data_IF_757387210850
#
_entry.id   IF_757387210850
#
_cell.length_a   1.000
_cell.length_b   1.000
_cell.length_c   1.000
_cell.angle_alpha   90.00
_cell.angle_beta   90.00
_cell.angle_gamma   90.00
#
_symmetry.space_group_name_H-M   'P 1'
#
loop_
_entity.id
_entity.type
_entity.pdbx_description
1 polymer ?
#
# COMPACT_ATOMS: atom_id res chain seq x y z
N UNK A 1 -5.45 -26.18 5.63
CA UNK A 1 -5.92 -25.02 5.29
C UNK A 1 -6.22 -24.42 6.96
N UNK A 2 -6.05 -23.33 7.42
CA UNK A 2 -6.20 -22.56 8.55
C UNK A 2 -8.04 -22.55 8.79
N UNK A 3 -8.16 -22.44 9.76
CA UNK A 3 -9.61 -21.66 9.74
C UNK A 3 -9.79 -20.21 9.61
N UNK A 4 -11.01 -19.95 9.03
CA UNK A 4 -11.59 -18.42 9.13
C UNK A 4 -11.72 -17.94 9.98
N UNK A 5 -10.82 -16.78 10.52
CA UNK A 5 -11.09 -16.21 11.22
C UNK A 5 -11.75 -14.76 11.01
N UNK A 6 -13.07 -14.42 11.93
CA UNK A 6 -13.88 -13.17 10.99
C UNK A 6 -13.13 -11.92 11.79
N UNK A 7 -12.60 -10.78 10.95
CA UNK A 7 -12.41 -9.91 11.62
C UNK A 7 -13.56 -8.42 11.59
N UNK A 8 -14.59 -8.48 10.44
CA UNK A 8 -15.83 -7.57 10.21
C UNK A 8 -17.52 -8.59 10.04
N UNK A 9 -18.01 -8.45 10.87
CA UNK A 9 -18.94 -8.71 10.97
C UNK A 9 -20.68 -8.05 11.40
N UNK A 10 -21.32 -7.84 10.02
CA UNK A 10 -22.94 -6.92 9.90
C UNK A 10 -23.60 -7.29 9.76
N UNK A 11 -25.16 -6.83 10.57
CA UNK A 11 -26.39 -7.26 9.85
C UNK A 11 -26.58 -9.24 10.47
N UNK A 12 -27.54 -10.07 9.06
CA UNK A 12 -27.40 -11.12 9.19
C UNK A 12 -26.44 -12.18 8.78
N UNK A 13 -25.45 -12.21 9.25
CA UNK A 13 -24.41 -13.03 9.03
C UNK A 13 -24.72 -14.21 7.43
N UNK A 14 -23.90 -14.39 7.03
CA UNK A 14 -22.90 -15.30 6.10
C UNK A 14 -23.83 -15.99 4.97
N UNK A 15 -25.74 -15.52 5.43
CA UNK A 15 -27.14 -15.70 4.06
C UNK A 15 -27.12 -15.27 3.34
N UNK A 16 -26.89 -13.55 3.85
CA UNK A 16 -27.68 -12.98 2.24
C UNK A 16 -26.99 -12.58 1.14
N UNK A 17 -26.01 -13.08 1.05
CA UNK A 17 -25.49 -12.83 -0.10
C UNK A 17 -25.98 -14.16 -1.30
N UNK A 18 -26.07 -15.02 -0.75
CA UNK A 18 -27.19 -16.32 -2.12
C UNK A 18 -28.55 -15.77 -1.36
N UNK A 19 -29.29 -14.89 -1.05
CA UNK A 19 -30.68 -14.60 -1.17
C UNK A 19 -30.03 -12.91 -2.18
N UNK A 20 -29.66 -12.32 -2.46
CA UNK A 20 -29.37 -11.24 -3.65
C UNK A 20 -30.20 -11.60 -4.95
N UNK A 21 -30.45 -10.23 -5.57
CA UNK A 21 -31.12 -10.94 -6.72
C UNK A 21 -29.90 -10.93 -7.43
N UNK A 22 -28.97 -10.54 -7.59
CA UNK A 22 -27.96 -10.76 -8.62
C UNK A 22 -26.60 -11.19 -7.42
N UNK A 23 -25.41 -12.03 -7.90
CA UNK A 23 -24.34 -12.51 -7.13
C UNK A 23 -23.02 -11.88 -7.94
N UNK A 24 -22.20 -11.36 -7.76
CA UNK A 24 -20.78 -11.35 -8.20
C UNK A 24 -19.90 -11.79 -7.19
N UNK A 25 -18.48 -12.50 -8.03
CA UNK A 25 -17.37 -13.11 -7.51
C UNK A 25 -16.66 -12.63 -8.25
N UNK A 26 -15.14 -11.95 -7.77
CA UNK A 26 -13.94 -12.04 -7.73
C UNK A 26 -13.21 -11.79 -7.03
N UNK A 27 -11.72 -12.72 -7.01
CA UNK A 27 -10.69 -13.23 -6.57
C UNK A 27 -9.58 -12.32 -7.35
N UNK A 28 -8.79 -11.42 -6.40
CA UNK A 28 -7.75 -10.47 -6.44
C UNK A 28 -6.62 -10.92 -5.98
N UNK A 29 -5.21 -10.69 -6.51
CA UNK A 29 -4.08 -11.20 -6.16
C UNK A 29 -2.61 -10.25 -6.19
N UNK A 30 -2.22 -10.14 -5.19
CA UNK A 30 -0.86 -9.35 -5.87
C UNK A 30 0.21 -10.07 -5.12
N UNK A 31 1.39 -9.76 -5.59
CA UNK A 31 2.84 -10.59 -5.78
C UNK A 31 3.44 -9.90 -4.42
N UNK A 32 4.61 -10.61 -3.84
CA UNK A 32 5.41 -10.14 -3.22
C UNK A 32 6.26 -8.85 -3.77
N UNK A 33 6.81 -7.79 -2.84
CA UNK A 33 7.33 -6.68 -3.42
C UNK A 33 8.75 -6.45 -2.15
N UNK A 34 9.71 -6.08 -2.97
CA UNK A 34 11.16 -5.62 -2.31
C UNK A 34 10.85 -3.92 -1.89
N UNK A 35 11.64 -3.94 -1.22
CA UNK A 35 11.27 -1.95 -0.80
C UNK A 35 12.30 -1.11 -1.57
N UNK A 36 13.75 -1.67 -2.13
CA UNK A 36 14.52 -1.14 -2.64
C UNK A 36 14.80 0.39 -2.82
N UNK A 37 15.39 0.83 -1.10
CA UNK A 37 15.76 1.92 -1.26
C UNK A 37 16.80 2.66 -2.07
N UNK A 38 16.52 3.84 -2.22
CA UNK A 38 17.79 4.22 -2.92
C UNK A 38 18.92 4.23 -2.10
N UNK A 39 19.09 4.51 -1.07
CA UNK A 39 19.73 4.28 -0.29
C UNK A 39 20.34 3.03 0.42
N UNK A 40 21.07 2.41 -0.11
CA UNK A 40 21.20 0.77 0.08
C UNK A 40 21.34 0.15 1.88
N UNK A 41 21.17 -0.38 2.25
CA UNK A 41 21.45 -0.87 3.66
C UNK A 41 22.70 -0.49 4.64
N UNK A 42 22.68 0.25 5.32
CA UNK A 42 24.29 0.43 6.02
C UNK A 42 24.09 0.86 7.41
N UNK A 43 25.37 0.63 8.21
CA UNK A 43 25.61 1.06 9.09
C UNK A 43 26.65 1.13 9.36
N UNK A 44 27.56 1.87 10.38
CA UNK A 44 28.86 2.05 10.71
C UNK A 44 28.74 1.83 12.62
N UNK A 45 29.55 1.03 12.54
CA UNK A 45 29.85 0.44 14.50
C UNK A 45 31.62 0.44 14.90
N UNK A 46 31.38 1.04 16.38
CA UNK A 46 32.46 0.35 17.14
C UNK A 46 32.32 0.21 18.42
N UNK A 47 32.97 -1.18 18.36
CA UNK A 47 32.68 -1.89 19.51
C UNK A 47 34.06 -1.68 20.79
N UNK A 48 34.15 -1.10 21.71
CA UNK A 48 35.19 -1.06 22.83
C UNK A 48 35.44 -1.09 23.98
N UNK A 49 35.98 -2.04 24.92
CA UNK A 49 35.95 -2.13 26.22
C UNK A 49 34.29 -2.18 26.70
N UNK A 50 33.88 -2.92 25.77
CA UNK A 50 32.25 -3.80 26.34
C UNK A 50 31.03 -2.29 26.07
N UNK A 51 31.72 -1.25 25.40
CA UNK A 51 30.69 -0.58 24.89
C UNK A 51 30.54 -0.70 23.50
N UNK A 52 29.48 -0.38 22.95
CA UNK A 52 28.95 0.04 21.86
C UNK A 52 28.51 1.10 21.23
N UNK A 53 29.31 1.75 20.24
CA UNK A 53 28.70 3.12 19.47
C UNK A 53 28.12 2.34 18.03
N UNK A 54 27.12 2.80 17.61
CA UNK A 54 26.10 2.85 16.43
C UNK A 54 25.79 4.40 15.48
N UNK A 55 26.36 4.35 14.12
CA UNK A 55 25.46 5.22 13.37
C UNK A 55 25.33 4.55 11.71
N UNK A 56 23.56 4.67 12.15
CA UNK A 56 22.61 4.32 11.47
C UNK A 56 21.14 5.13 11.13
N UNK A 57 21.12 5.17 9.72
CA UNK A 57 19.83 5.58 9.29
C UNK A 57 19.32 4.68 9.57
N UNK A 58 17.74 4.78 10.45
CA UNK A 58 17.00 3.92 10.52
C UNK A 58 15.56 4.73 11.18
N UNK A 59 14.38 3.69 11.47
CA UNK A 59 12.58 4.15 11.38
C UNK A 59 12.50 4.13 12.86
N UNK A 60 13.58 3.59 13.19
CA UNK A 60 12.97 2.99 14.84
C UNK A 60 13.82 3.48 16.00
N UNK A 61 14.60 4.27 16.31
CA UNK A 61 16.23 4.61 16.60
C UNK A 61 16.34 3.63 18.16
N UNK A 62 15.19 3.86 18.92
CA UNK A 62 15.14 3.07 20.25
C UNK A 62 15.35 1.96 20.37
N UNK A 63 13.99 1.38 19.86
CA UNK A 63 14.17 -0.11 18.96
C UNK A 63 15.02 -0.75 18.73
N UNK A 64 16.05 -0.21 17.49
CA UNK A 64 17.47 -0.42 17.07
C UNK A 64 18.14 -0.23 18.33
N UNK A 65 18.33 0.71 18.88
CA UNK A 65 19.71 0.48 20.16
C UNK A 65 18.86 -0.65 20.85
N UNK A 66 18.06 -1.50 22.01
CA UNK A 66 17.44 -2.13 22.22
C UNK A 66 17.91 -3.55 21.70
N UNK A 67 17.84 -3.54 20.33
CA UNK A 67 18.06 -4.71 19.26
C UNK A 67 19.58 -5.13 19.55
N UNK A 68 20.28 -4.48 19.29
CA UNK A 68 21.95 -4.19 18.76
C UNK A 68 22.53 -5.00 20.86
N UNK A 69 21.86 -4.04 21.88
CA UNK A 69 22.34 -4.45 23.11
C UNK A 69 21.93 -5.84 23.22
N UNK A 70 20.97 -6.32 23.07
CA UNK A 70 20.59 -7.79 23.08
C UNK A 70 21.31 -8.58 22.15
N UNK A 71 21.40 -8.04 20.85
CA UNK A 71 22.79 -9.01 20.12
C UNK A 71 23.86 -9.37 20.52
N UNK A 72 24.38 -7.99 21.22
CA UNK A 72 26.04 -8.13 21.67
C UNK A 72 25.64 -8.67 22.92
N UNK A 73 24.60 -9.36 23.62
CA UNK A 73 24.46 -9.49 25.13
C UNK A 73 25.18 -8.15 26.14
N UNK A 74 24.94 -7.03 25.44
CA UNK A 74 25.28 -5.67 26.84
C UNK A 74 24.15 -5.06 27.41
N UNK A 75 24.20 -4.34 28.33
CA UNK A 75 23.13 -3.55 28.81
C UNK A 75 23.15 -2.78 28.15
N UNK A 76 21.77 -1.86 28.31
CA UNK A 76 21.18 -1.26 27.31
C UNK A 76 22.21 0.34 27.61
N UNK A 77 22.83 0.61 28.21
CA UNK A 77 23.60 1.70 28.60
C UNK A 77 24.79 1.97 28.13
N UNK A 78 25.26 0.63 27.69
CA UNK A 78 26.53 0.67 26.88
C UNK A 78 26.51 0.67 25.68
N UNK A 79 25.33 0.56 25.44
CA UNK A 79 24.53 1.08 23.52
C UNK A 79 24.43 2.24 23.82
N UNK A 80 25.16 3.63 22.96
CA UNK A 80 24.65 4.32 22.02
C UNK A 80 24.37 4.41 20.43
N UNK A 81 23.08 5.28 20.22
CA UNK A 81 23.12 4.81 18.87
C UNK A 81 22.51 6.19 18.33
N UNK A 82 23.63 6.36 17.42
CA UNK A 82 23.53 8.25 16.40
C UNK A 82 22.50 7.74 15.40
N UNK A 83 21.35 8.33 15.21
CA UNK A 83 20.32 8.38 14.32
C UNK A 83 20.87 9.06 13.19
N UNK A 84 20.97 8.70 11.76
CA UNK A 84 21.46 9.45 10.72
C UNK A 84 20.76 9.48 9.91
N UNK A 85 20.60 10.54 9.15
CA UNK A 85 19.49 11.05 7.97
C UNK A 85 19.43 9.38 7.08
N UNK A 86 17.78 9.31 6.05
CA UNK A 86 17.90 8.05 5.52
C UNK A 86 17.43 9.18 4.35
N UNK A 87 17.90 7.71 3.08
CA UNK A 87 17.67 8.20 1.59
C UNK A 87 16.82 7.04 1.72
N UNK A 88 15.51 7.48 2.25
CA UNK A 88 14.64 6.06 2.19
C UNK A 88 14.26 5.32 2.84
N UNK A 89 13.41 4.92 3.45
CA UNK A 89 12.90 3.35 4.38
C UNK A 89 12.11 2.54 3.91
N UNK A 90 10.77 2.97 3.66
CA UNK A 90 9.59 2.40 3.42
C UNK A 90 9.32 1.85 4.40
N UNK A 91 9.84 1.31 5.13
CA UNK A 91 9.38 0.59 6.40
C UNK A 91 10.49 -0.95 6.26
N UNK A 92 11.39 -0.78 5.27
CA UNK A 92 12.63 -1.90 5.48
C UNK A 92 13.93 -1.47 6.53
N UNK A 93 13.78 -0.50 7.00
CA UNK A 93 14.58 0.46 7.92
C UNK A 93 13.98 0.36 9.26
N UNK A 94 12.83 0.21 9.26
CA UNK A 94 12.39 -0.25 11.11
C UNK A 94 12.80 -1.82 11.33
N UNK A 95 13.74 -2.85 10.47
CA UNK A 95 13.77 -3.94 11.04
C UNK A 95 15.94 -3.85 11.10
N UNK A 96 16.20 -4.19 12.37
CA UNK A 96 17.52 -3.53 13.01
C UNK A 96 18.68 -4.77 12.48
N UNK A 97 18.77 -5.42 11.54
CA UNK A 97 19.23 -6.58 11.18
C UNK A 97 20.84 -6.39 10.71
N UNK A 98 20.96 -4.96 9.51
CA UNK A 98 21.74 -4.08 9.07
C UNK A 98 22.66 -3.65 9.90
N UNK A 99 22.42 -3.17 11.35
CA UNK A 99 23.11 -2.55 12.45
C UNK A 99 23.21 -3.57 12.92
N UNK A 100 22.46 -4.66 13.71
CA UNK A 100 22.91 -5.77 14.47
C UNK A 100 24.18 -6.37 13.83
N UNK A 101 24.59 -6.66 12.50
CA UNK A 101 25.26 -7.35 11.58
C UNK A 101 26.61 -6.09 11.65
N UNK A 102 26.39 -5.06 11.45
CA UNK A 102 27.20 -4.22 11.63
C UNK A 102 28.30 -4.08 13.26
N UNK A 103 27.56 -4.46 14.13
CA UNK A 103 27.72 -4.08 15.60
C UNK A 103 28.87 -5.29 16.08
N UNK A 104 28.06 -6.89 15.58
CA UNK A 104 28.45 -7.82 15.52
C UNK A 104 29.66 -7.99 15.07
N UNK A 105 30.10 -7.89 13.89
CA UNK A 105 31.63 -7.57 12.76
C UNK A 105 32.56 -6.40 14.10
N UNK A 106 31.99 -5.43 14.40
CA UNK A 106 32.81 -4.63 15.17
C UNK A 106 33.52 -5.39 16.25
N UNK A 107 32.55 -5.79 16.91
CA UNK A 107 32.94 -6.95 18.19
C UNK A 107 34.09 -8.06 17.71
N UNK A 108 33.46 -8.45 16.74
CA UNK A 108 34.31 -9.28 16.58
C UNK A 108 35.77 -9.55 16.00
N UNK A 109 35.85 -8.28 15.05
CA UNK A 109 37.33 -7.84 14.15
C UNK A 109 38.30 -6.68 15.41
N UNK A 110 37.52 -6.40 16.90
CA UNK A 110 38.16 -5.47 17.64
C UNK A 110 38.02 -3.85 17.06
N UNK A 111 37.99 -3.76 15.80
CA UNK A 111 37.76 -1.96 15.78
C UNK A 111 36.56 -1.57 14.87
N UNK A 112 36.86 -0.26 14.44
CA UNK A 112 35.67 0.39 13.80
C UNK A 112 35.20 -0.22 12.51
N UNK A 113 33.82 -0.25 11.73
CA UNK A 113 33.00 -1.41 11.02
C UNK A 113 32.51 -0.69 10.35
N UNK A 114 32.71 -0.62 9.05
CA UNK A 114 31.49 0.27 7.83
C UNK A 114 30.86 -0.90 6.98
N UNK A 115 29.72 -1.33 7.61
CA UNK A 115 28.97 -1.93 6.96
C UNK A 115 27.98 -1.83 5.92
N UNK A 116 27.82 -1.93 4.52
CA UNK A 116 27.06 -1.10 3.25
C UNK A 116 26.59 -2.73 2.60
N UNK A 117 25.69 -3.22 2.21
CA UNK A 117 24.76 -4.02 1.78
C UNK A 117 25.17 -3.41 0.17
N UNK A 118 25.25 -4.32 -1.16
CA UNK A 118 24.78 -4.26 -2.10
C UNK A 118 23.44 -4.17 -2.50
N UNK A 119 23.36 -3.89 -3.20
CA UNK A 119 21.90 -4.07 -3.89
C UNK A 119 21.58 -5.40 -4.09
N UNK A 120 22.01 -6.44 -4.47
CA UNK A 120 22.12 -7.60 -4.77
C UNK A 120 21.21 -7.91 -3.33
N UNK A 121 22.26 -7.73 -2.03
CA UNK A 121 22.03 -7.96 -1.00
C UNK A 121 20.49 -7.93 -0.36
N UNK A 122 20.37 -6.25 -0.60
CA UNK A 122 19.23 -5.71 -0.37
C UNK A 122 17.98 -6.06 -1.04
N UNK A 123 17.70 -6.63 -2.10
CA UNK A 123 16.69 -6.64 -2.90
C UNK A 123 16.24 -8.52 -2.17
N UNK A 124 17.49 -9.14 -2.13
CA UNK A 124 17.51 -10.75 -2.22
C UNK A 124 17.28 -11.38 -0.81
N UNK A 125 17.65 -10.33 0.04
CA UNK A 125 17.51 -10.25 1.78
C UNK A 125 16.24 -9.67 2.43
N UNK A 126 15.48 -9.03 1.51
CA UNK A 126 14.42 -8.42 1.81
C UNK A 126 13.37 -8.71 3.16
N UNK A 127 12.61 -7.98 4.18
CA UNK A 127 11.48 -8.43 4.68
C UNK A 127 10.08 -8.03 3.64
N UNK A 128 9.62 -8.67 2.69
CA UNK A 128 9.02 -8.46 1.72
C UNK A 128 7.69 -8.24 1.68
N UNK A 129 6.74 -7.16 1.08
CA UNK A 129 5.69 -7.07 1.20
C UNK A 129 4.84 -8.34 0.93
N UNK A 130 4.01 -9.33 1.62
CA UNK A 130 3.88 -10.35 1.15
C UNK A 130 2.49 -10.25 -0.02
N UNK A 131 3.12 -11.44 -0.53
CA UNK A 131 1.85 -11.82 -1.42
C UNK A 131 0.59 -12.45 -0.86
N UNK A 132 -0.74 -11.79 -1.18
CA UNK A 132 -1.70 -11.60 -1.12
C UNK A 132 -3.09 -12.10 -1.98
N UNK A 133 -3.87 -13.36 -1.47
CA UNK A 133 -4.85 -13.38 -2.55
C UNK A 133 -6.29 -12.97 -1.66
N UNK A 134 -7.13 -12.30 -2.11
CA UNK A 134 -8.55 -11.93 -1.68
C UNK A 134 -9.65 -12.62 -2.35
N UNK A 135 -10.78 -12.60 -1.56
CA UNK A 135 -11.59 -13.57 -2.27
C UNK A 135 -13.12 -12.39 -2.42
N UNK A 136 -13.63 -12.16 -3.17
CA UNK A 136 -14.92 -11.54 -2.91
C UNK A 136 -16.08 -12.22 -3.51
N UNK A 137 -17.52 -11.67 -2.38
CA UNK A 137 -18.68 -11.43 -3.04
C UNK A 137 -19.57 -10.45 -3.06
N UNK A 138 -20.01 -9.96 -3.55
CA UNK A 138 -21.05 -8.90 -3.56
C UNK A 138 -22.60 -9.22 -4.21
N UNK A 139 -23.32 -8.93 -3.02
CA UNK A 139 -24.94 -9.16 -4.11
C UNK A 139 -25.40 -7.94 -4.21
N UNK A 140 -26.11 -7.67 -5.10
CA UNK A 140 -27.08 -6.39 -5.47
C UNK A 140 -28.43 -6.92 -5.14
N UNK A 141 -29.22 -5.97 -5.00
CA UNK A 141 -30.82 -5.80 -5.31
C UNK A 141 -31.16 -5.81 -6.77
N UNK A 142 -32.48 -5.72 -6.61
CA UNK A 142 -33.10 -5.43 -7.77
C UNK A 142 -33.29 -3.86 -8.94
N UNK A 143 -32.50 -3.33 -8.01
CA UNK A 143 -31.98 -1.56 -7.69
C UNK A 143 -30.37 -1.65 -8.24
N UNK A 144 -29.77 -2.42 -8.24
CA UNK A 144 -28.49 -2.19 -8.45
C UNK A 144 -27.97 -1.90 -7.02
N UNK A 145 -28.49 -1.97 -5.89
CA UNK A 145 -27.93 -1.59 -4.53
C UNK A 145 -27.22 -2.53 -4.15
N UNK A 146 -25.68 -2.24 -3.29
CA UNK A 146 -24.99 -2.97 -2.53
C UNK A 146 -25.95 -3.39 -1.26
N UNK A 147 -26.29 -4.94 -1.30
CA UNK A 147 -26.92 -5.51 -0.25
C UNK A 147 -26.07 -6.28 0.88
N UNK A 148 -24.88 -7.06 -0.05
CA UNK A 148 -23.92 -7.96 0.89
C UNK A 148 -22.20 -7.67 0.25
N UNK A 149 -21.90 -7.81 1.25
CA UNK A 149 -20.19 -7.52 1.26
C UNK A 149 -19.63 -8.92 1.92
N UNK A 150 -19.40 -9.75 1.26
CA UNK A 150 -18.49 -10.85 1.59
C UNK A 150 -16.82 -10.76 1.25
N UNK A 151 -15.64 -10.85 2.00
CA UNK A 151 -14.26 -10.41 2.10
C UNK A 151 -13.63 -11.80 2.87
N UNK A 152 -12.85 -12.66 1.88
CA UNK A 152 -12.22 -13.64 2.74
C UNK A 152 -10.80 -13.23 2.38
N UNK A 153 -9.41 -13.20 2.67
CA UNK A 153 -8.46 -13.09 2.01
C UNK A 153 -7.28 -13.81 2.98
N UNK A 154 -6.03 -14.11 2.49
CA UNK A 154 -5.10 -15.47 2.90
C UNK A 154 -3.97 -14.36 3.98
N UNK A 155 -3.64 -14.60 5.09
CA UNK A 155 -2.96 -14.15 6.33
C UNK A 155 -3.41 -12.56 6.49
N UNK A 156 -3.16 -11.80 7.54
CA UNK A 156 -3.48 -10.97 8.55
C UNK A 156 -2.62 -10.24 8.45
N UNK A 157 -1.93 -9.35 7.57
CA UNK A 157 -1.14 -8.14 7.99
C UNK A 157 -1.64 -6.90 8.74
N UNK A 158 -0.84 -6.48 9.51
CA UNK A 158 -1.24 -4.86 9.68
C UNK A 158 -1.59 -3.74 9.15
N UNK A 159 -1.84 -2.90 9.32
CA UNK A 159 -3.12 -2.55 10.21
C UNK A 159 -4.56 -3.36 9.79
N UNK A 160 -5.30 -3.89 10.98
CA UNK A 160 -6.71 -5.03 10.63
C UNK A 160 -7.85 -4.08 10.00
N UNK A 161 -7.76 -2.85 9.79
CA UNK A 161 -8.76 -2.08 9.04
C UNK A 161 -8.88 -1.78 7.74
N UNK A 162 -7.17 -2.35 7.23
CA UNK A 162 -7.12 -1.91 5.96
C UNK A 162 -8.41 -2.75 5.21
N UNK A 163 -8.50 -3.71 5.13
CA UNK A 163 -9.61 -4.35 4.63
C UNK A 163 -11.13 -4.23 4.89
N UNK A 164 -11.28 -3.18 5.53
CA UNK A 164 -13.04 -2.70 5.87
C UNK A 164 -12.92 -1.59 4.67
N UNK A 165 -14.31 -1.28 4.03
CA UNK A 165 -14.60 -0.34 3.14
C UNK A 165 -15.53 1.23 3.87
N UNK A 166 -15.36 1.86 3.36
CA UNK A 166 -16.26 3.11 3.76
C UNK A 166 -17.87 3.35 3.94
N UNK A 167 -18.16 2.84 2.40
CA UNK A 167 -19.65 2.16 2.00
C UNK A 167 -20.49 1.67 2.70
N UNK A 168 -21.66 2.26 3.02
CA UNK A 168 -22.50 1.54 3.79
C UNK A 168 -23.62 0.62 3.03
N UNK A 169 -23.13 -0.41 3.88
CA UNK A 169 -23.95 -1.79 3.18
C UNK A 169 -24.40 -2.45 3.96
N UNK A 170 -25.61 -3.21 3.98
CA UNK A 170 -26.53 -3.65 5.09
C UNK A 170 -26.19 -5.04 5.45
N UNK A 171 -25.40 -6.17 5.12
CA UNK A 171 -24.68 -7.17 5.51
C UNK A 171 -23.05 -7.04 5.12
N UNK A 172 -22.69 -7.29 6.05
CA UNK A 172 -20.80 -7.04 5.78
C UNK A 172 -20.43 -8.21 6.34
N UNK A 173 -19.28 -9.10 5.94
CA UNK A 173 -18.25 -10.09 6.69
C UNK A 173 -17.24 -10.17 6.15
N UNK A 174 -15.78 -9.41 6.02
CA UNK A 174 -14.79 -9.86 6.82
C UNK A 174 -13.75 -10.42 7.22
N UNK A 175 -13.23 -11.57 6.69
CA UNK A 175 -12.26 -12.47 7.46
C UNK A 175 -11.01 -13.05 6.52
N UNK A 176 -10.41 -13.65 7.70
CA UNK A 176 -8.64 -14.21 6.84
C UNK A 176 -8.47 -15.51 7.45
N UNK A 177 -7.99 -15.93 6.27
CA UNK A 177 -7.23 -17.74 7.03
C UNK A 177 -5.71 -17.07 6.80
N UNK A 178 -5.09 -17.66 8.07
CA UNK A 178 -3.57 -17.85 8.12
C UNK A 178 -2.84 -18.58 6.84
N UNK A 179 -1.96 -18.52 6.85
CA UNK A 179 -1.21 -19.21 5.87
C UNK A 179 0.22 -19.08 6.44
N UNK A 180 0.98 -20.01 7.24
CA UNK A 180 2.03 -19.62 7.45
C UNK A 180 2.93 -20.06 6.58
N UNK A 181 4.30 -18.78 6.34
CA UNK A 181 5.21 -18.87 5.01
C UNK A 181 6.74 -18.87 5.57
N UNK A 182 7.77 -19.58 5.10
CA UNK A 182 9.07 -19.12 5.78
C UNK A 182 9.85 -18.27 5.46
N UNK A 183 8.71 -17.38 4.32
CA UNK A 183 9.48 -15.69 3.84
C UNK A 183 9.62 -15.04 4.62
N UNK A 184 10.24 -14.02 5.08
CA UNK A 184 10.32 -13.44 5.73
C UNK A 184 9.58 -11.71 5.22
N UNK A 185 8.26 -11.42 6.26
CA UNK A 185 7.61 -10.58 5.84
C UNK A 185 8.31 -8.76 6.50
N UNK A 186 7.73 -7.84 5.72
CA UNK A 186 8.10 -6.86 7.21
C UNK A 186 6.78 -5.49 6.29
N UNK A 187 7.08 -4.68 6.98
CA UNK A 187 6.12 -3.39 6.53
C UNK A 187 6.51 -2.59 5.44
N UNK A 188 5.99 -2.83 4.49
CA UNK A 188 6.20 -2.20 3.07
C UNK A 188 4.87 -1.00 3.53
N UNK A 189 5.74 0.40 2.67
CA UNK A 189 4.69 1.54 2.52
C UNK A 189 3.72 1.72 2.14
N UNK A 190 2.53 1.44 3.36
CA UNK A 190 1.22 1.64 3.61
C UNK A 190 0.94 0.15 4.15
N UNK A 191 1.35 -0.41 4.62
CA UNK A 191 1.53 -1.82 4.86
C UNK A 191 0.04 -2.85 4.43
N UNK A 192 -0.93 -3.03 5.01
CA UNK A 192 -2.08 -3.63 4.64
C UNK A 192 -2.67 -2.70 3.85
N UNK A 193 -2.91 -1.50 3.91
CA UNK A 193 -4.03 -0.75 3.54
C UNK A 193 -2.90 -0.49 1.69
N UNK A 194 -2.12 -1.29 1.25
CA UNK A 194 -1.37 -1.65 0.03
C UNK A 194 -1.98 -2.20 -0.54
N UNK A 195 -2.40 -3.45 -0.24
CA UNK A 195 -3.21 -4.16 -1.52
C UNK A 195 -4.84 -4.18 -1.15
N UNK A 196 -5.11 -4.20 0.34
CA UNK A 196 -6.48 -3.79 0.52
C UNK A 196 -7.34 -2.75 -0.19
N UNK A 197 -6.12 -1.57 -0.22
CA UNK A 197 -6.70 -0.52 -1.40
C UNK A 197 -6.99 -0.66 -2.64
N UNK A 198 -6.28 -1.61 -3.28
CA UNK A 198 -6.42 -2.12 -5.01
C UNK A 198 -7.60 -3.69 -4.77
N UNK A 199 -7.74 -3.96 -3.38
CA UNK A 199 -8.69 -4.96 -3.85
C UNK A 199 -10.28 -4.57 -3.29
N UNK A 200 -10.31 -3.66 -2.38
CA UNK A 200 -11.68 -3.28 -2.21
C UNK A 200 -12.15 -2.17 -3.35
N UNK A 201 -11.55 -1.22 -3.56
CA UNK A 201 -11.79 -0.39 -5.09
C UNK A 201 -11.55 -0.80 -5.99
N UNK A 202 -11.31 -1.49 -6.54
CA UNK A 202 -11.56 -2.20 -7.72
C UNK A 202 -12.82 -2.98 -7.51
N UNK A 203 -13.04 -4.25 -6.80
CA UNK A 203 -14.14 -4.89 -6.40
C UNK A 203 -15.58 -3.53 -6.49
N UNK A 204 -15.60 -2.66 -5.82
CA UNK A 204 -16.20 -1.55 -5.64
C UNK A 204 -16.79 -1.33 -7.12
N UNK A 205 -15.30 -1.08 -8.01
CA UNK A 205 -16.16 -0.16 -9.05
C UNK A 205 -16.48 -1.60 -10.10
N UNK A 206 -16.02 -2.62 -9.98
CA UNK A 206 -16.79 -3.95 -10.90
C UNK A 206 -18.55 -3.60 -10.13
N UNK A 207 -18.48 -3.83 -8.89
CA UNK A 207 -20.11 -3.73 -8.29
C UNK A 207 -20.97 -2.30 -9.01
N UNK A 208 -20.09 -1.27 -9.13
CA UNK A 208 -20.96 0.09 -9.78
C UNK A 208 -21.10 -0.26 -11.06
N UNK A 209 -19.96 -0.99 -12.13
CA UNK A 209 -20.38 -0.93 -12.90
C UNK A 209 -21.34 -2.41 -13.85
N UNK A 210 -21.66 -3.43 -13.04
CA UNK A 210 -22.52 -4.34 -12.43
C UNK A 210 -23.92 -4.03 -12.44
N UNK A 211 -24.33 -2.75 -11.55
CA UNK A 211 -25.23 -1.83 -11.54
C UNK A 211 -25.70 -1.39 -12.08
N UNK A 212 -24.75 -1.26 -13.53
CA UNK A 212 -24.88 0.00 -14.67
C UNK A 212 -25.18 1.46 -14.16
N UNK A 213 -24.19 1.78 -13.36
CA UNK A 213 -24.14 3.26 -12.66
C UNK A 213 -22.92 3.59 -12.68
N UNK A 214 -22.62 4.79 -12.42
CA UNK A 214 -21.17 5.57 -13.22
C UNK A 214 -20.06 5.31 -11.66
N UNK A 215 -19.21 4.89 -11.55
CA UNK A 215 -18.24 4.42 -10.62
C UNK A 215 -18.15 5.39 -9.78
N UNK A 216 -17.71 6.45 -9.80
CA UNK A 216 -17.75 7.87 -8.89
C UNK A 216 -19.21 8.20 -8.04
N UNK A 217 -20.53 8.39 -8.51
CA UNK A 217 -21.74 8.47 -8.22
C UNK A 217 -22.10 7.26 -7.48
N UNK A 218 -21.96 6.29 -7.72
CA UNK A 218 -21.94 5.09 -7.08
C UNK A 218 -21.16 4.87 -5.59
N UNK A 219 -20.14 5.40 -5.59
CA UNK A 219 -19.70 5.59 -4.41
C UNK A 219 -19.80 6.78 -3.68
N UNK A 220 -20.18 8.30 -3.99
CA UNK A 220 -20.46 9.48 -3.63
C UNK A 220 -21.64 8.67 -2.73
N UNK A 221 -23.06 8.42 -3.45
CA UNK A 221 -24.23 8.09 -2.88
C UNK A 221 -24.08 7.36 -1.53
N UNK A 222 -22.97 5.99 -1.45
CA UNK A 222 -22.66 5.09 -0.01
C UNK A 222 -21.64 6.11 0.88
N UNK A 223 -21.48 7.52 0.23
CA UNK A 223 -20.86 7.84 1.27
C UNK A 223 -21.41 9.39 1.93
N UNK A 224 -22.51 9.54 2.12
CA UNK A 224 -23.32 10.19 2.46
C UNK A 224 -22.97 10.81 4.36
N UNK A 225 -23.12 9.39 4.95
CA UNK A 225 -22.89 9.39 6.24
C UNK A 225 -21.85 9.27 6.82
N UNK A 226 -20.51 10.02 5.67
CA UNK A 226 -19.07 10.35 5.64
C UNK A 226 -18.90 11.15 5.53
N UNK A 227 -18.64 13.15 5.85
CA UNK A 227 -18.84 13.75 5.57
C UNK A 227 -17.44 14.31 4.99
N UNK A 228 -16.25 13.70 5.63
CA UNK A 228 -15.07 14.15 5.34
C UNK A 228 -14.88 12.97 3.66
N UNK A 229 -15.13 11.42 3.83
CA UNK A 229 -14.69 10.58 2.65
C UNK A 229 -15.76 11.61 1.45
N UNK A 230 -16.40 11.42 1.58
CA UNK A 230 -17.52 12.48 1.09
C UNK A 230 -17.18 13.78 -0.05
N UNK A 231 -16.56 14.46 0.72
CA UNK A 231 -16.09 15.85 0.51
C UNK A 231 -14.18 15.45 -0.66
N UNK A 232 -13.86 14.81 -0.17
CA UNK A 232 -12.26 14.21 -0.36
C UNK A 232 -12.74 13.73 -2.00
N UNK A 233 -13.70 12.78 -1.59
CA UNK A 233 -14.10 11.94 -3.16
C UNK A 233 -14.87 12.73 -4.27
N UNK A 234 -15.71 13.87 -3.77
CA UNK A 234 -16.17 15.12 -4.34
C UNK A 234 -15.08 15.84 -5.58
N UNK A 235 -14.00 16.31 -4.36
CA UNK A 235 -13.17 17.43 -4.56
C UNK A 235 -12.16 16.72 -5.88
N UNK A 236 -12.12 15.59 -5.45
CA UNK A 236 -11.00 14.99 -6.85
C UNK A 236 -11.77 14.57 -7.86
N UNK A 237 -12.80 14.47 -8.05
CA UNK A 237 -13.88 13.73 -9.45
C UNK A 237 -13.80 15.50 -9.96
N UNK A 238 -14.03 16.36 -9.14
CA UNK A 238 -14.51 17.95 -9.43
C UNK A 238 -12.54 18.20 -10.35
N UNK A 239 -12.15 18.28 -9.42
CA UNK A 239 -10.33 18.63 -9.98
C UNK A 239 -10.10 17.61 -11.29
N UNK A 240 -10.37 16.89 -11.44
CA UNK A 240 -10.58 15.64 -12.73
C UNK A 240 -11.32 15.71 -14.00
N UNK A 241 -12.22 16.51 -13.81
CA UNK A 241 -13.78 17.01 -14.90
C UNK A 241 -14.13 15.66 -14.99
N UNK A 242 -14.61 15.09 -14.08
CA UNK A 242 -14.84 13.13 -14.07
C UNK A 242 -15.98 13.21 -15.27
N UNK A 243 -16.82 14.24 -15.31
CA UNK A 243 -18.13 14.26 -16.26
C UNK A 243 -17.70 14.57 -17.56
N UNK A 244 -16.50 14.94 -18.07
CA UNK A 244 -15.94 15.33 -19.57
C UNK A 244 -15.61 14.07 -19.62
N UNK A 245 -16.22 13.38 -21.21
CA UNK A 245 -16.25 12.60 -21.86
C UNK A 245 -14.51 12.84 -22.56
N UNK A 246 -14.06 11.49 -22.30
CA UNK A 246 -12.97 10.60 -22.95
C UNK A 246 -12.96 10.64 -24.62
N UNK A 247 -11.99 10.53 -25.17
CA UNK A 247 -11.91 10.41 -26.57
C UNK A 247 -11.71 8.74 -26.59
N UNK A 248 -12.19 7.88 -27.64
CA UNK A 248 -11.72 6.34 -27.53
C UNK A 248 -10.14 6.29 -27.06
N UNK A 249 -9.75 5.18 -26.60
CA UNK A 249 -8.70 4.31 -25.77
C UNK A 249 -8.25 5.27 -25.03
N UNK A 250 -9.09 6.15 -24.59
CA UNK A 250 -8.36 6.52 -23.29
C UNK A 250 -9.70 6.07 -22.29
N UNK A 251 -9.12 6.60 -20.93
CA UNK A 251 -10.44 5.85 -19.79
C UNK A 251 -10.08 6.70 -18.58
N UNK A 252 -10.62 6.58 -17.42
CA UNK A 252 -10.34 7.31 -16.32
C UNK A 252 -10.25 6.53 -15.51
N UNK A 253 -9.84 6.49 -14.45
CA UNK A 253 -11.02 5.24 -12.89
C UNK A 253 -10.38 5.98 -11.74
N UNK A 254 -11.46 5.76 -10.47
CA UNK A 254 -11.28 6.82 -9.49
C UNK A 254 -11.28 5.10 -8.35
N UNK A 255 -10.65 5.78 -7.20
CA UNK A 255 -10.58 5.46 -6.05
C UNK A 255 -10.08 6.16 -4.56
N UNK A 256 -10.68 5.30 -3.19
CA UNK A 256 -10.67 6.80 -2.38
C UNK A 256 -10.22 5.65 -1.13
N UNK A 257 -9.44 5.89 -0.30
CA UNK A 257 -8.62 5.00 0.98
C UNK A 257 -8.71 6.17 1.98
N UNK A 258 -9.24 5.36 3.38
CA UNK A 258 -8.99 6.17 4.51
C UNK A 258 -7.86 5.19 5.71
N UNK A 259 -6.83 5.28 5.74
CA UNK A 259 -5.69 5.02 6.26
C UNK A 259 -4.70 6.25 7.32
N UNK A 260 -4.39 6.07 7.88
CA UNK A 260 -3.44 6.32 8.92
C UNK A 260 -3.92 8.00 9.60
N UNK A 261 -5.23 7.75 9.71
CA UNK A 261 -6.03 9.11 9.96
C UNK A 261 -6.51 10.02 8.70
N UNK A 262 -5.69 9.68 7.82
CA UNK A 262 -6.07 10.68 6.52
C UNK A 262 -6.62 9.87 5.42
N UNK A 263 -7.38 10.49 4.28
CA UNK A 263 -8.47 10.37 3.39
C UNK A 263 -7.79 10.59 2.25
N UNK A 264 -7.30 9.73 1.45
CA UNK A 264 -7.18 10.34 0.16
C UNK A 264 -7.84 9.61 -1.07
N UNK A 265 -8.34 10.26 -2.19
CA UNK A 265 -8.90 9.96 -3.55
C UNK A 265 -7.74 10.45 -4.40
N UNK A 266 -7.98 9.23 -5.46
CA UNK A 266 -7.59 9.44 -6.69
C UNK A 266 -7.79 9.00 -7.95
N UNK A 267 -7.89 10.10 -8.63
CA UNK A 267 -8.34 9.78 -10.30
C UNK A 267 -7.02 9.78 -11.48
N UNK A 268 -6.98 8.34 -11.92
CA UNK A 268 -5.88 8.37 -12.78
C UNK A 268 -6.73 8.26 -14.47
N UNK A 269 -5.87 9.23 -15.56
CA UNK A 269 -6.15 8.44 -16.84
C UNK A 269 -5.26 8.34 -17.31
N UNK A 270 -6.10 7.29 -17.84
CA UNK A 270 -4.60 6.72 -19.33
C UNK A 270 -4.94 6.37 -20.91
N UNK A 271 -4.20 6.39 -21.45
CA UNK A 271 -4.70 6.07 -23.02
C UNK A 271 -3.24 4.85 -23.22
N UNK A 272 -4.69 4.13 -24.07
CA UNK A 272 -4.13 2.77 -24.15
C UNK A 272 -4.03 2.96 -25.98
N UNK A 273 -2.94 2.59 -26.70
CA UNK A 273 -2.50 2.69 -27.92
C UNK A 273 -1.74 1.13 -28.21
N UNK A 274 -2.41 0.49 -28.87
CA UNK A 274 -2.05 -1.19 -29.73
C UNK A 274 -1.38 -1.69 -28.36
N UNK A 275 -2.58 -1.69 -27.48
CA UNK A 275 -2.25 -1.88 -26.19
C UNK A 275 -1.34 -2.16 -25.46
N UNK A 276 -0.64 -1.08 -25.35
CA UNK A 276 0.32 -0.36 -24.48
C UNK A 276 -0.28 0.75 -23.64
N UNK A 277 -0.28 0.54 -22.39
CA UNK A 277 -0.69 1.62 -21.44
C UNK A 277 0.39 2.94 -21.53
N UNK A 278 0.05 3.86 -21.17
CA UNK A 278 0.82 5.02 -20.64
C UNK A 278 -0.43 5.76 -19.65
N UNK A 279 0.32 6.07 -18.65
CA UNK A 279 -0.73 6.84 -17.57
C UNK A 279 -0.26 8.53 -17.95
N UNK A 280 -1.76 9.14 -18.07
CA UNK A 280 -0.99 10.49 -18.76
C UNK A 280 -1.34 11.54 -17.29
N UNK A 281 -2.05 11.34 -16.47
CA UNK A 281 -2.59 12.38 -15.46
C UNK A 281 -2.87 11.31 -14.06
N UNK A 282 -2.66 11.46 -12.63
CA UNK A 282 -2.89 11.61 -11.69
C UNK A 282 -3.70 12.69 -10.64
N UNK A 283 -4.14 12.80 -10.43
CA UNK A 283 -5.08 13.89 -9.59
C UNK A 283 -5.41 13.46 -8.27
N UNK A 284 -4.95 14.06 -7.07
CA UNK A 284 -5.27 13.46 -5.83
C UNK A 284 -5.57 14.88 -4.74
N UNK A 285 -6.34 14.41 -4.28
CA UNK A 285 -7.03 14.70 -3.03
C UNK A 285 -6.85 14.21 -1.69
N UNK A 286 -6.14 15.02 -0.10
CA UNK A 286 -5.99 14.55 0.14
C UNK A 286 -6.56 15.19 1.43
N UNK A 287 -7.32 14.68 2.57
CA UNK A 287 -7.66 15.25 3.89
C UNK A 287 -6.99 14.60 5.22
N UNK A 288 -5.53 15.11 5.77
CA UNK A 288 -4.84 14.77 6.50
C UNK A 288 -5.92 15.59 8.25
N UNK A 289 -6.68 15.79 8.07
CA UNK A 289 -7.10 16.52 9.05
C UNK A 289 -6.46 18.41 8.65
N UNK A 290 -5.36 18.31 9.52
CA UNK A 290 -4.58 19.61 9.09
C UNK A 290 -3.31 19.16 8.49
N UNK A 291 -2.66 19.98 7.41
CA UNK A 291 -1.49 19.89 6.53
C UNK A 291 -0.31 20.83 7.36
N UNK A 292 0.16 20.76 8.31
CA UNK A 292 1.20 21.24 8.94
C UNK A 292 2.59 21.92 8.03
N UNK A 293 2.55 21.03 6.77
CA UNK A 293 3.81 21.40 5.77
C UNK A 293 2.93 21.11 4.66
N UNK A 294 2.39 21.90 3.82
CA UNK A 294 1.38 22.23 2.40
C UNK A 294 2.54 21.29 1.34
N UNK A 295 3.51 21.77 1.31
CA UNK A 295 4.47 21.25 0.64
C UNK A 295 5.01 20.02 0.55
N UNK A 296 5.44 19.68 1.91
CA UNK A 296 5.87 18.40 2.50
C UNK A 296 5.25 17.40 2.10
N UNK A 297 3.40 17.80 2.49
CA UNK A 297 2.55 16.80 2.48
C UNK A 297 2.26 16.44 0.63
N UNK A 298 2.28 17.54 0.01
CA UNK A 298 2.05 17.52 -1.53
C UNK A 298 3.29 16.25 -1.46
N UNK A 299 4.55 16.79 -1.58
CA UNK A 299 5.57 15.74 -2.52
C UNK A 299 5.56 14.22 -1.87
N UNK A 300 5.07 13.89 -0.15
CA UNK A 300 5.00 12.59 0.10
C UNK A 300 3.19 12.18 -0.92
N UNK A 301 3.02 12.52 -0.79
CA UNK A 301 1.62 11.59 -1.64
C UNK A 301 1.96 11.68 -3.26
N UNK A 302 2.65 12.94 -3.51
CA UNK A 302 3.33 12.45 -4.93
C UNK A 302 4.36 11.05 -5.12
N UNK A 303 5.30 11.10 -4.20
CA UNK A 303 6.12 9.97 -3.45
C UNK A 303 5.23 8.66 -3.58
N UNK A 304 4.19 8.76 -2.71
CA UNK A 304 3.40 7.53 -2.66
C UNK A 304 2.80 7.22 -3.99
N UNK A 305 2.37 8.06 -4.71
CA UNK A 305 1.98 8.03 -6.21
C UNK A 305 2.80 6.91 -7.18
N UNK A 306 3.83 7.36 -7.18
CA UNK A 306 4.67 7.11 -8.00
C UNK A 306 5.45 5.74 -7.31
N UNK A 307 5.45 5.38 -5.86
CA UNK A 307 6.59 4.70 -5.76
C UNK A 307 4.88 3.03 -5.65
N UNK A 308 3.72 3.22 -5.51
CA UNK A 308 2.51 2.90 -5.84
C UNK A 308 2.74 2.51 -7.35
N UNK A 309 2.87 2.74 -7.98
CA UNK A 309 2.67 2.86 -9.50
C UNK A 309 3.78 1.72 -10.00
N UNK A 310 5.13 2.01 -9.38
CA UNK A 310 5.84 1.01 -9.25
C UNK A 310 5.55 -0.49 -9.05
N UNK A 311 4.76 0.02 -8.11
CA UNK A 311 4.61 -1.92 -7.54
C UNK A 311 3.35 -2.26 -8.03
N UNK A 312 2.46 -1.78 -8.88
CA UNK A 312 1.11 -1.91 -9.55
C UNK A 312 1.70 -2.49 -11.05
N UNK A 313 2.73 -1.54 -11.55
CA UNK A 313 3.61 -1.89 -13.21
C UNK A 313 3.96 -2.97 -13.68
N UNK A 314 5.26 -3.54 -12.58
CA UNK A 314 6.50 -3.64 -12.53
C UNK A 314 6.97 -5.06 -11.43
N UNK A 315 6.25 -4.63 -10.26
CA UNK A 315 6.83 -4.36 -8.99
C UNK A 315 6.25 -6.14 -8.70
N UNK A 316 7.57 -7.35 -8.51
CA UNK A 316 7.70 -8.77 -8.50
C UNK A 316 8.78 -8.99 -7.92
N UNK A 317 9.26 -9.69 -6.87
CA UNK A 317 9.51 -10.80 -6.36
C UNK A 317 9.17 -12.18 -6.87
N UNK A 318 9.98 -13.34 -7.02
CA UNK A 318 10.21 -14.60 -7.84
C UNK A 318 10.76 -15.41 -7.10
N UNK A 319 10.45 -16.33 -6.11
CA UNK A 319 11.01 -17.36 -5.49
C UNK A 319 11.10 -18.74 -6.44
N UNK A 320 12.48 -19.08 -6.96
CA UNK A 320 12.80 -20.18 -7.55
C UNK A 320 13.36 -21.05 -6.66
N UNK A 321 13.19 -22.50 -6.42
CA UNK A 321 14.15 -23.26 -5.92
C UNK A 321 14.86 -23.06 -4.71
N UNK A 322 13.94 -22.11 -3.76
CA UNK A 322 14.35 -21.49 -2.30
C UNK A 322 15.31 -20.45 -2.41
N UNK A 323 15.66 -19.71 -3.70
CA UNK A 323 16.42 -18.58 -3.82
C UNK A 323 15.36 -17.02 -4.60
N UNK A 324 15.58 -16.12 -4.07
CA UNK A 324 14.76 -14.79 -4.94
C UNK A 324 15.78 -14.66 -6.66
N UNK A 325 14.76 -14.50 -7.06
CA UNK A 325 15.32 -13.92 -8.63
C UNK A 325 16.01 -12.79 -8.76
N UNK A 326 14.84 -11.93 -8.59
CA UNK A 326 15.63 -10.63 -8.45
C UNK A 326 16.58 -10.36 -7.67
N UNK A 327 17.53 -9.07 -8.51
CA UNK A 327 18.57 -8.63 -7.64
C UNK A 327 18.97 -7.53 -7.90
N UNK A 328 18.47 -6.37 -9.30
CA UNK A 328 18.90 -5.39 -9.36
C UNK A 328 18.00 -4.17 -9.97
N UNK A 329 17.64 -2.97 -9.90
CA UNK A 329 16.92 -2.26 -10.68
C UNK A 329 16.98 -2.57 -12.42
N UNK A 330 17.50 -3.23 -12.62
CA UNK A 330 17.43 -3.76 -14.16
C UNK A 330 16.30 -5.36 -13.71
N UNK A 331 16.13 -5.77 -13.47
CA UNK A 331 15.10 -6.98 -12.97
C UNK A 331 13.70 -6.68 -12.10
N UNK A 332 13.75 -5.54 -11.51
CA UNK A 332 13.16 -5.10 -10.16
C UNK A 332 13.00 -3.88 -10.48
N UNK A 333 12.33 -3.63 -11.73
CA UNK A 333 11.90 -2.04 -12.52
C UNK A 333 11.41 -0.97 -11.25
N UNK A 334 11.40 0.11 -11.60
CA UNK A 334 10.78 0.96 -10.84
C UNK A 334 10.35 2.43 -12.23
N UNK A 335 9.09 2.80 -11.71
CA UNK A 335 8.76 3.67 -12.69
C UNK A 335 9.95 4.73 -12.84
N UNK A 336 10.42 5.43 -13.62
CA UNK A 336 11.33 6.08 -14.55
C UNK A 336 10.78 7.47 -14.25
N UNK A 337 11.49 8.35 -14.77
CA UNK A 337 11.36 9.79 -15.03
C UNK A 337 10.23 9.89 -16.44
N UNK A 338 11.12 9.39 -17.28
CA UNK A 338 10.11 9.63 -18.59
C UNK A 338 8.81 8.49 -18.61
N UNK A 339 8.12 7.79 -17.63
CA UNK A 339 7.13 7.43 -17.55
C UNK A 339 5.85 7.47 -16.46
N UNK A 340 6.74 8.92 -15.44
CA UNK A 340 5.70 9.22 -14.35
C UNK A 340 5.14 10.43 -15.22
N UNK A 341 3.68 10.26 -14.16
CA UNK A 341 2.12 10.95 -15.34
C UNK A 341 2.83 12.14 -14.77
N UNK A 342 1.94 13.36 -15.25
CA UNK A 342 1.30 14.80 -14.32
C UNK A 342 0.55 14.18 -13.10
N UNK A 343 1.06 15.14 -11.75
CA UNK A 343 0.69 14.78 -10.98
C UNK A 343 -0.02 16.16 -9.98
N UNK A 344 -1.47 16.18 -9.94
CA UNK A 344 -1.97 17.30 -9.22
C UNK A 344 -2.35 16.88 -7.53
N UNK A 345 -1.78 17.82 -7.28
CA UNK A 345 -2.13 17.20 -5.77
C UNK A 345 -2.66 17.95 -4.98
N UNK A 346 -4.15 18.46 -4.02
CA UNK A 346 -4.86 19.05 -3.63
C UNK A 346 -5.35 18.47 -2.22
N UNK A 347 -5.39 19.76 -1.42
CA UNK A 347 -5.18 19.25 0.42
C UNK A 347 -6.52 19.81 0.84
N UNK A 348 -7.10 19.12 1.11
CA UNK A 348 -7.82 19.37 2.31
C UNK A 348 -8.30 19.82 3.67
N UNK A 349 -8.34 20.75 4.51
CA UNK A 349 -8.13 20.96 6.00
C UNK A 349 -8.99 21.06 6.89
N UNK A 350 -9.44 19.64 6.85
CA UNK A 350 -11.20 19.90 7.82
C UNK A 350 -11.13 20.04 8.88
N UNK A 351 -10.17 20.59 9.84
CA UNK A 351 -9.95 21.02 11.19
C UNK A 351 -9.71 19.67 12.13
N UNK A 352 -9.83 18.11 11.73
CA UNK A 352 -10.01 16.98 12.24
C UNK A 352 -8.81 16.28 12.68
N UNK A 353 -8.36 15.59 13.30
CA UNK A 353 -7.64 14.94 14.04
C UNK A 353 -6.47 14.93 13.04
N UNK A 354 -5.16 15.31 13.46
CA UNK A 354 -3.87 14.87 12.17
C UNK A 354 -3.87 13.38 12.00
N UNK A 355 -3.94 13.19 10.43
CA UNK A 355 -3.61 12.14 9.82
C UNK A 355 -2.11 12.14 9.78
N UNK A 356 -1.62 10.70 9.17
CA UNK A 356 -0.54 10.56 8.14
C UNK A 356 -0.28 10.93 7.58
N UNK A 357 1.24 11.23 6.84
CA UNK A 357 1.44 12.37 5.12
C UNK A 357 2.01 10.99 4.75
N UNK A 358 2.98 10.35 5.22
CA UNK A 358 4.09 9.48 4.34
C UNK A 358 3.56 8.53 3.36
N UNK A 359 2.42 8.00 4.05
CA UNK A 359 1.85 6.69 3.13
C UNK A 359 0.07 6.79 3.03
N UNK A 360 -0.18 7.54 3.31
CA UNK A 360 -1.75 7.62 2.14
C UNK A 360 -1.93 7.98 0.76
N UNK A 361 -0.80 8.22 0.02
CA UNK A 361 -0.95 8.54 -1.61
C UNK A 361 -0.46 6.69 -1.95
N UNK A 362 -0.36 6.08 -1.32
CA UNK A 362 0.35 4.66 -1.80
C UNK A 362 -1.29 3.86 -1.86
N UNK A 363 -2.13 3.88 -1.28
CA UNK A 363 -3.06 2.76 -1.14
C UNK A 363 -3.69 2.60 -2.52
N UNK A 364 -4.92 4.62 -2.78
CA UNK A 364 -5.14 4.39 -3.88
C UNK A 364 -4.87 3.90 -4.78
N UNK A 365 -3.89 4.36 -5.19
CA UNK A 365 -3.18 4.62 -6.50
C UNK A 365 -3.51 2.99 -7.67
N UNK A 366 -2.95 1.72 -7.14
CA UNK A 366 -3.49 0.76 -7.80
C UNK A 366 -4.44 1.00 -8.53
N UNK A 367 -5.67 0.49 -7.44
CA UNK A 367 -7.49 0.23 -7.61
C UNK A 367 -7.54 1.40 -9.06
N UNK A 368 -7.30 2.96 -8.75
CA UNK A 368 -7.63 3.65 -9.64
C UNK A 368 -7.08 3.72 -11.03
N UNK A 369 -5.59 3.21 -11.05
CA UNK A 369 -5.44 2.58 -12.55
C UNK A 369 -5.48 1.86 -13.52
N UNK A 370 -6.06 0.44 -12.33
CA UNK A 370 -6.82 -0.83 -12.97
C UNK A 370 -8.01 -0.40 -13.16
N UNK A 371 -9.00 0.64 -12.76
CA UNK A 371 -10.25 1.06 -12.96
C UNK A 371 -10.03 1.85 -14.02
N UNK A 372 -9.26 2.72 -14.10
CA UNK A 372 -9.08 3.58 -15.60
C UNK A 372 -8.70 2.75 -16.22
N UNK A 373 -7.81 1.49 -16.57
CA UNK A 373 -7.34 0.53 -17.81
C UNK A 373 -8.67 0.12 -18.34
N UNK A 374 -9.54 -0.11 -17.16
CA UNK A 374 -10.87 -1.14 -17.72
C UNK A 374 -11.57 -0.32 -18.48
N UNK A 375 -11.83 0.79 -18.48
CA UNK A 375 -12.39 1.97 -19.05
C UNK A 375 -12.26 2.33 -20.04
N UNK A 376 -10.91 2.56 -20.36
CA UNK A 376 -10.01 2.46 -21.85
C UNK A 376 -10.29 0.97 -22.51
N UNK A 377 -10.25 -0.04 -21.58
CA UNK A 377 -10.12 -1.32 -22.45
C UNK A 377 -11.18 -2.11 -22.35
N UNK A 378 -12.27 -2.19 -21.99
CA UNK A 378 -12.83 -3.09 -21.31
C UNK A 378 -12.33 -4.75 -19.93
N UNK A 379 -11.26 -4.65 -20.03
CA UNK A 379 -10.99 -5.83 -19.44
C UNK A 379 -10.25 -5.37 -18.02
N UNK A 380 -10.98 -6.10 -17.04
CA UNK A 380 -9.98 -6.14 -15.39
C UNK A 380 -8.87 -6.85 -15.61
N UNK A 381 -8.37 -6.04 -14.41
CA UNK A 381 -7.16 -6.23 -14.07
C UNK A 381 -6.86 -6.88 -12.47
N UNK A 382 -7.53 -8.02 -12.76
CA UNK A 382 -7.58 -8.80 -10.98
C UNK A 382 -6.04 -8.98 -10.06
N UNK A 383 -4.77 -9.35 -10.88
CA UNK A 383 -3.93 -9.11 -10.25
C UNK A 383 -2.48 -8.37 -10.55
N UNK A 384 -1.83 -8.18 -9.91
CA UNK A 384 -0.68 -7.23 -9.99
C UNK A 384 0.86 -7.88 -9.54
#
# INVERSE_FOLDING_TARGET
AGEREIDVSGGATGGRVGLADSCMEADYRVRCLAHTCMEPLNAAAKVIDGYCEIWVGCQSPLSFRKSVADALGFELEKVTLHNCLMGGGFGRKSRPDYAIQAAQIALKVGRPVQLIWTREEDVRQDFYRPAILSKFRGGLDTKGNLSAWHNTYVDKHEPHEAAQIPYKVPSMDIGHVSSPTHIPFGAWRSVAHSHHGFFTESFIDEVAVAAGQDPYEYRLDRLKHLPRQFAVLKKAALMANWAKELPKGRGRGISLQTSFGSIVAEVVEVTVNEGKLSIDRVVAVVDPGYAISPDGMKAQIESGIIYGLSAALNGQITIENGAVKQSNVHDYSCVRMKDSPAIETYIINSGEALGGAGEPGTPPIAAALTNASYDATGNRSRQL
#
